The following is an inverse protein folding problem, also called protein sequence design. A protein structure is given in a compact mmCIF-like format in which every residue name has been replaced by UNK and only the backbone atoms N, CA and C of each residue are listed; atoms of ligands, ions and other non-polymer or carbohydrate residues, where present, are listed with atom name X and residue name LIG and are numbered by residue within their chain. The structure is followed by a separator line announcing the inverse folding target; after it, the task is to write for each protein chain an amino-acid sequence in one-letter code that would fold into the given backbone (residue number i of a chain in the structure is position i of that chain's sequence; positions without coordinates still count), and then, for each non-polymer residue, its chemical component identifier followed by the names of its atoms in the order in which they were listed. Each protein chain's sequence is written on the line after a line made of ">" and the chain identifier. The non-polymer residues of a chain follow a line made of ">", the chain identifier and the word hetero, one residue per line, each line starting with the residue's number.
data_IF_275192979120
#
_entry.id   IF_275192979120
#
_cell.length_a   1.000
_cell.length_b   1.000
_cell.length_c   1.000
_cell.angle_alpha   90.00
_cell.angle_beta   90.00
_cell.angle_gamma   90.00
#
_symmetry.space_group_name_H-M   'P 1'
#
loop_
_entity.id
_entity.type
_entity.pdbx_description
1 polymer ?
#
# COMPACT_ATOMS: atom_id res chain seq x y z
N UNK A 1 -3.85 -6.09 48.41
CA UNK A 1 -4.13 -4.93 47.35
C UNK A 1 -4.50 -4.41 46.64
N UNK A 2 -5.36 -5.38 46.15
CA UNK A 2 -6.08 -5.62 44.77
C UNK A 2 -7.47 -4.40 44.36
N UNK A 3 -8.38 -4.21 45.31
CA UNK A 3 -9.66 -3.19 45.48
C UNK A 3 -9.22 -1.94 45.06
N UNK A 4 -8.49 -1.49 45.03
CA UNK A 4 -8.39 0.20 44.79
C UNK A 4 -7.55 0.73 42.95
N UNK A 5 -7.65 -0.63 42.40
CA UNK A 5 -7.82 0.19 40.77
C UNK A 5 -8.88 0.15 39.78
N UNK A 6 -10.07 -0.24 40.44
CA UNK A 6 -11.39 -0.37 39.97
C UNK A 6 -12.18 1.19 39.97
N UNK A 7 -11.45 2.02 40.57
CA UNK A 7 -12.71 3.78 40.85
C UNK A 7 -12.20 4.28 40.21
N UNK A 8 -11.05 4.19 38.91
CA UNK A 8 -10.48 5.42 38.18
C UNK A 8 -11.77 5.90 36.81
N UNK A 9 -12.50 4.94 36.34
CA UNK A 9 -13.21 4.27 35.59
C UNK A 9 -14.68 5.50 35.55
N UNK A 10 -15.07 6.34 36.63
CA UNK A 10 -16.38 6.63 37.16
C UNK A 10 -16.58 8.10 37.19
N UNK A 11 -15.25 8.95 36.43
CA UNK A 11 -15.73 10.68 36.97
C UNK A 11 -15.63 11.20 35.11
N UNK A 12 -15.40 10.07 34.75
CA UNK A 12 -15.20 10.97 32.94
C UNK A 12 -16.22 10.96 32.07
N UNK A 13 -17.34 10.27 32.83
CA UNK A 13 -18.98 10.05 32.07
C UNK A 13 -19.93 10.90 32.09
N UNK A 14 -19.52 12.45 33.00
CA UNK A 14 -20.62 13.13 33.42
C UNK A 14 -20.74 14.40 32.84
N UNK A 15 -19.63 14.65 31.58
CA UNK A 15 -19.33 16.25 31.46
C UNK A 15 -20.04 16.49 29.76
N UNK A 16 -20.85 15.59 29.36
CA UNK A 16 -21.18 15.62 27.77
C UNK A 16 -22.30 15.50 27.30
N UNK A 17 -23.35 16.27 28.25
CA UNK A 17 -24.77 15.96 28.10
C UNK A 17 -25.62 16.73 27.95
N UNK A 18 -25.47 18.31 27.97
CA UNK A 18 -25.73 19.23 27.50
C UNK A 18 -25.33 20.05 26.19
N UNK A 19 -26.00 20.27 25.45
CA UNK A 19 -25.53 20.99 23.94
C UNK A 19 -26.30 20.89 22.63
N UNK A 20 -26.87 19.95 22.20
CA UNK A 20 -27.49 19.66 21.45
C UNK A 20 -29.12 19.74 21.18
N UNK A 21 -29.84 20.69 21.67
CA UNK A 21 -31.11 20.86 21.91
C UNK A 21 -31.57 22.41 21.92
N UNK A 22 -31.50 23.31 20.03
CA UNK A 22 -32.10 24.19 19.35
C UNK A 22 -31.05 24.45 18.38
N UNK A 23 -31.82 23.81 17.31
CA UNK A 23 -31.14 23.97 15.54
C UNK A 23 -32.46 23.06 15.20
N UNK A 24 -33.40 24.02 14.88
CA UNK A 24 -34.60 23.64 13.73
C UNK A 24 -34.98 24.66 13.00
N UNK A 25 -35.21 24.75 11.64
CA UNK A 25 -36.15 25.33 11.12
C UNK A 25 -36.72 24.17 10.14
N UNK A 26 -38.06 23.27 9.66
CA UNK A 26 -39.01 24.46 9.17
C UNK A 26 -39.54 24.74 7.56
N UNK A 27 -40.55 24.18 6.84
CA UNK A 27 -40.82 23.85 5.80
C UNK A 27 -39.62 23.24 5.03
N UNK A 28 -39.85 22.88 3.85
CA UNK A 28 -41.20 22.65 2.91
C UNK A 28 -41.15 21.70 1.74
N UNK A 29 -42.42 21.21 0.80
CA UNK A 29 -43.68 20.87 1.10
C UNK A 29 -43.78 19.67 0.13
N UNK A 30 -44.94 19.69 0.33
CA UNK A 30 -46.05 19.02 -0.56
C UNK A 30 -45.86 18.94 -1.82
N UNK A 31 -46.05 17.28 -2.67
CA UNK A 31 -46.48 17.79 -3.96
C UNK A 31 -46.94 16.12 -4.34
N UNK A 32 -48.30 15.79 -4.74
CA UNK A 32 -48.58 14.76 -5.21
C UNK A 32 -48.20 14.84 -6.83
N UNK A 33 -48.22 13.79 -7.70
CA UNK A 33 -48.44 13.81 -8.93
C UNK A 33 -48.33 11.76 -9.77
N UNK A 34 -50.12 11.55 -9.45
CA UNK A 34 -49.96 9.95 -9.87
C UNK A 34 -51.09 10.53 -11.59
N UNK A 35 -50.39 9.91 -12.65
CA UNK A 35 -51.07 9.58 -13.30
C UNK A 35 -50.23 9.17 -14.32
N UNK A 36 -50.33 8.18 -15.95
CA UNK A 36 -50.92 7.17 -15.64
C UNK A 36 -51.54 6.41 -17.57
N UNK A 37 -50.97 5.29 -17.82
CA UNK A 37 -51.04 4.48 -19.08
C UNK A 37 -51.36 5.40 -20.44
N UNK A 38 -50.31 5.38 -21.47
CA UNK A 38 -50.74 4.46 -22.75
C UNK A 38 -49.69 4.26 -23.52
N UNK A 39 -49.53 2.86 -24.67
CA UNK A 39 -48.50 2.74 -25.18
C UNK A 39 -48.65 2.82 -26.80
N UNK A 40 -48.02 2.84 -27.62
CA UNK A 40 -47.47 2.46 -29.23
C UNK A 40 -46.41 3.22 -30.05
N UNK A 41 -46.24 2.69 -30.63
CA UNK A 41 -45.06 2.22 -31.79
C UNK A 41 -43.95 3.16 -32.25
N UNK A 42 -43.18 3.45 -33.25
CA UNK A 42 -41.71 3.44 -33.15
C UNK A 42 -41.13 4.34 -34.37
N UNK A 43 -39.99 4.78 -34.49
CA UNK A 43 -38.72 5.51 -35.49
C UNK A 43 -39.43 6.68 -35.44
N UNK A 44 -38.52 7.32 -34.70
CA UNK A 44 -37.61 8.52 -34.57
C UNK A 44 -36.28 8.65 -34.40
N UNK A 45 -35.05 9.08 -34.84
CA UNK A 45 -34.05 9.45 -34.49
C UNK A 45 -34.31 10.31 -33.57
N UNK A 46 -33.07 9.75 -32.32
CA UNK A 46 -32.68 10.68 -30.83
C UNK A 46 -31.92 12.22 -31.00
N UNK A 47 -32.85 12.98 -31.01
CA UNK A 47 -31.87 14.28 -31.06
C UNK A 47 -30.33 14.33 -30.14
N UNK A 48 -29.56 14.64 -29.90
CA UNK A 48 -28.34 14.39 -29.03
C UNK A 48 -29.27 15.48 -27.75
N UNK A 49 -29.60 14.61 -26.95
CA UNK A 49 -29.83 15.56 -25.51
C UNK A 49 -28.65 15.75 -24.91
N UNK A 50 -28.84 17.04 -25.04
CA UNK A 50 -27.35 17.78 -23.72
C UNK A 50 -27.87 17.78 -22.20
N UNK A 51 -27.77 16.25 -21.75
CA UNK A 51 -27.46 16.19 -20.07
C UNK A 51 -27.06 17.74 -19.34
N UNK A 52 -27.38 18.35 -19.04
CA UNK A 52 -27.45 19.39 -18.13
C UNK A 52 -26.65 18.81 -16.80
N UNK A 53 -25.56 19.47 -16.87
CA UNK A 53 -24.69 18.75 -15.84
C UNK A 53 -25.47 19.56 -14.52
N UNK A 54 -26.23 18.51 -13.54
CA UNK A 54 -26.79 19.18 -12.42
C UNK A 54 -25.82 20.13 -11.55
N UNK A 55 -25.83 20.88 -10.69
CA UNK A 55 -24.80 21.46 -10.25
C UNK A 55 -24.95 20.37 -8.66
N UNK A 56 -23.70 19.72 -8.71
CA UNK A 56 -23.52 18.90 -7.39
C UNK A 56 -23.45 19.93 -6.65
N UNK A 57 -24.12 19.60 -5.17
CA UNK A 57 -24.18 20.83 -4.05
C UNK A 57 -22.98 21.02 -3.60
N UNK A 58 -22.64 22.17 -3.32
CA UNK A 58 -20.96 22.63 -2.96
C UNK A 58 -21.32 21.68 -1.47
N UNK A 59 -20.76 21.29 -1.05
CA UNK A 59 -20.94 20.77 0.19
C UNK A 59 -20.15 22.09 0.94
N UNK A 60 -20.49 22.57 1.96
CA UNK A 60 -19.82 24.16 2.43
C UNK A 60 -18.49 23.60 3.40
N UNK A 61 -17.56 23.27 3.26
CA UNK A 61 -16.25 23.02 3.79
C UNK A 61 -15.82 24.14 4.73
N UNK A 62 -16.62 25.41 4.39
CA UNK A 62 -16.23 26.16 5.47
C UNK A 62 -16.90 26.12 7.30
N UNK A 63 -17.83 25.14 7.37
CA UNK A 63 -18.20 24.34 8.75
C UNK A 63 -16.96 23.84 9.18
N UNK A 64 -16.69 22.97 7.92
CA UNK A 64 -15.53 21.70 8.65
C UNK A 64 -13.93 22.65 8.72
N UNK A 65 -13.73 23.54 7.91
CA UNK A 65 -12.73 24.97 8.32
C UNK A 65 -12.74 25.17 10.09
N UNK A 66 -13.84 26.04 10.16
CA UNK A 66 -14.16 26.46 11.42
C UNK A 66 -14.08 25.28 12.40
N UNK A 67 -15.04 23.82 12.30
CA UNK A 67 -14.40 23.11 13.58
C UNK A 67 -13.22 22.57 13.99
N UNK A 68 -12.10 22.41 12.36
CA UNK A 68 -10.99 22.05 12.84
C UNK A 68 -9.92 23.27 13.45
N UNK A 69 -10.65 24.88 12.97
CA UNK A 69 -9.90 25.84 13.94
C UNK A 69 -9.95 25.85 15.26
N UNK A 70 -11.02 25.97 15.73
CA UNK A 70 -11.39 25.49 17.14
C UNK A 70 -10.57 24.33 17.77
N UNK A 71 -11.06 23.22 16.80
CA UNK A 71 -10.05 21.97 17.36
C UNK A 71 -8.97 22.61 18.23
N UNK A 72 -8.23 23.17 16.88
CA UNK A 72 -6.35 23.62 17.10
C UNK A 72 -6.33 24.11 17.82
N UNK A 73 -6.80 25.52 18.37
CA UNK A 73 -7.45 26.26 19.29
C UNK A 73 -7.24 25.94 20.96
N UNK A 74 -8.16 24.97 20.96
CA UNK A 74 -8.09 23.39 22.55
C UNK A 74 -6.85 22.87 22.65
N UNK A 75 -6.20 22.44 21.63
CA UNK A 75 -5.20 21.73 21.67
C UNK A 75 -3.72 23.04 22.51
N UNK A 76 -4.01 23.87 21.36
CA UNK A 76 -2.56 24.70 22.03
C UNK A 76 -3.05 25.65 23.48
N UNK A 77 -4.52 25.56 23.79
CA UNK A 77 -4.58 26.03 25.05
C UNK A 77 -4.42 25.01 26.19
N UNK A 78 -4.51 23.01 26.12
CA UNK A 78 -4.07 22.59 26.70
C UNK A 78 -2.55 22.06 26.38
N UNK A 79 -1.81 22.87 26.00
CA UNK A 79 -0.29 22.56 25.70
C UNK A 79 0.16 23.79 26.93
N UNK A 80 -0.38 25.06 26.80
CA UNK A 80 -0.57 26.12 27.87
C UNK A 80 -0.50 25.98 29.20
N UNK A 81 -2.06 25.68 29.38
CA UNK A 81 -2.25 25.04 30.49
C UNK A 81 -1.62 23.77 31.49
N UNK A 82 -0.80 22.89 30.80
CA UNK A 82 -0.38 21.90 31.10
C UNK A 82 0.34 21.71 32.76
N UNK A 83 -0.21 21.88 33.83
CA UNK A 83 0.33 21.99 35.11
C UNK A 83 1.62 21.47 35.34
N UNK A 84 2.78 21.77 35.41
CA UNK A 84 4.15 21.51 35.57
C UNK A 84 4.13 20.71 36.75
N UNK A 85 4.17 19.64 36.59
CA UNK A 85 4.14 18.59 37.64
C UNK A 85 4.91 18.43 38.37
N UNK A 86 4.44 19.07 40.03
CA UNK A 86 5.46 19.60 40.75
C UNK A 86 6.13 17.72 41.42
N UNK A 87 7.38 17.64 41.31
CA UNK A 87 8.22 16.65 41.92
C UNK A 87 8.16 16.85 43.00
N UNK A 88 7.60 16.18 43.99
CA UNK A 88 7.65 15.96 45.27
C UNK A 88 9.25 15.25 45.44
N UNK A 89 10.03 15.92 45.29
CA UNK A 89 11.92 15.58 45.71
C UNK A 89 11.69 14.86 47.08
N UNK A 90 11.11 13.50 47.31
CA UNK A 90 11.41 12.95 48.72
C UNK A 90 13.36 12.28 48.50
N UNK A 91 13.89 13.31 49.32
CA UNK A 91 15.29 13.24 49.50
C UNK A 91 15.35 11.99 50.64
N UNK A 92 16.09 11.26 50.35
CA UNK A 92 17.03 10.22 51.42
C UNK A 92 18.04 9.52 51.16
N UNK A 93 19.05 10.00 51.46
CA UNK A 93 20.65 9.02 51.69
C UNK A 93 20.72 8.06 49.81
N UNK A 94 22.08 8.86 49.33
CA UNK A 94 23.01 8.03 49.51
C UNK A 94 24.46 9.39 48.76
N UNK A 95 25.54 9.07 49.69
CA UNK A 95 26.76 9.77 48.84
C UNK A 95 27.65 9.17 47.85
N UNK A 96 27.94 9.38 46.86
CA UNK A 96 29.13 8.84 46.36
C UNK A 96 29.01 9.19 44.39
N UNK A 97 30.13 10.64 44.47
CA UNK A 97 31.31 10.86 42.87
C UNK A 97 31.84 9.78 42.92
N UNK A 98 32.66 9.92 41.89
CA UNK A 98 32.70 11.11 40.68
C UNK A 98 32.47 10.15 39.41
N UNK A 99 32.37 10.86 38.49
CA UNK A 99 32.69 11.51 37.27
C UNK A 99 34.02 10.36 36.72
N UNK A 100 33.24 9.65 35.34
CA UNK A 100 33.66 10.30 34.00
C UNK A 100 33.29 9.36 32.95
N UNK A 101 33.14 9.80 31.34
CA UNK A 101 33.17 8.93 30.02
C UNK A 101 32.02 7.87 29.61
N UNK A 102 31.51 8.39 28.84
CA UNK A 102 31.39 7.70 27.23
C UNK A 102 30.29 9.10 26.75
N UNK A 103 31.01 9.53 25.42
CA UNK A 103 30.21 10.17 24.34
C UNK A 103 29.81 9.27 23.56
N UNK A 104 28.83 9.52 22.77
CA UNK A 104 28.26 8.84 21.86
C UNK A 104 27.76 6.97 21.61
N UNK A 105 26.62 6.38 22.15
CA UNK A 105 25.88 6.11 21.09
C UNK A 105 24.05 6.33 21.48
N UNK A 106 23.28 6.45 20.68
CA UNK A 106 22.00 6.12 20.46
C UNK A 106 21.83 4.94 20.80
N UNK A 107 20.89 4.21 21.70
CA UNK A 107 19.81 3.32 21.92
C UNK A 107 20.58 2.36 22.05
N UNK A 108 21.83 1.88 22.44
CA UNK A 108 22.35 0.54 23.32
C UNK A 108 22.00 0.15 24.58
N UNK A 109 20.77 -0.72 24.41
CA UNK A 109 19.88 -1.14 25.76
C UNK A 109 20.86 -1.82 26.66
N UNK A 110 21.12 -1.15 27.66
CA UNK A 110 22.05 -2.00 28.57
C UNK A 110 22.24 -3.39 29.08
N UNK A 111 23.21 -3.98 29.15
CA UNK A 111 23.02 -5.39 28.78
C UNK A 111 22.22 -6.18 30.26
N UNK A 112 21.82 -5.50 30.90
CA UNK A 112 20.63 -5.74 31.99
C UNK A 112 19.70 -5.58 31.60
N UNK A 113 18.57 -5.29 30.93
CA UNK A 113 17.99 -4.52 30.03
C UNK A 113 17.51 -5.61 28.76
N UNK A 114 18.68 -6.34 28.48
CA UNK A 114 18.26 -7.36 27.37
C UNK A 114 18.10 -8.65 28.12
N UNK A 115 18.71 -9.25 29.52
CA UNK A 115 18.02 -9.80 29.79
C UNK A 115 16.87 -9.95 30.35
N UNK A 116 16.09 -8.87 30.71
CA UNK A 116 14.75 -8.51 30.99
C UNK A 116 14.17 -8.98 29.69
N UNK A 117 14.39 -8.41 28.72
CA UNK A 117 13.32 -8.44 27.44
C UNK A 117 13.47 -10.32 27.04
N UNK A 118 14.27 -10.67 27.09
CA UNK A 118 14.73 -12.38 26.84
C UNK A 118 14.10 -13.19 27.92
N UNK A 119 13.64 -12.67 29.32
CA UNK A 119 12.67 -13.24 30.15
C UNK A 119 11.13 -13.08 29.56
N UNK A 120 11.11 -11.94 29.21
CA UNK A 120 9.39 -11.51 28.81
C UNK A 120 9.15 -12.46 27.42
N UNK A 121 10.35 -12.38 26.77
CA UNK A 121 10.04 -13.27 25.37
C UNK A 121 9.52 -14.67 25.51
N UNK A 122 10.61 -15.63 26.58
CA UNK A 122 10.46 -16.56 27.43
C UNK A 122 8.59 -16.92 27.80
N UNK A 123 9.02 -15.75 28.86
CA UNK A 123 7.32 -15.99 29.47
C UNK A 123 5.77 -15.86 28.57
N UNK A 124 6.42 -14.97 27.74
CA UNK A 124 4.67 -14.65 26.70
C UNK A 124 5.21 -16.09 25.89
N UNK A 125 6.06 -16.50 25.18
CA UNK A 125 5.81 -18.07 24.49
C UNK A 125 5.37 -19.33 25.57
N UNK A 126 5.88 -19.58 27.05
CA UNK A 126 5.18 -20.25 27.37
C UNK A 126 3.86 -20.05 27.77
N UNK A 127 3.24 -18.83 27.95
CA UNK A 127 1.71 -18.51 27.85
C UNK A 127 1.19 -19.10 26.71
N UNK A 128 1.90 -18.43 25.37
CA UNK A 128 1.05 -18.87 24.08
C UNK A 128 1.06 -20.76 24.37
N UNK A 129 2.33 -21.01 24.59
CA UNK A 129 2.17 -22.46 24.23
C UNK A 129 1.08 -23.07 25.33
N UNK A 130 0.59 -22.82 26.25
CA UNK A 130 -0.02 -23.16 27.65
C UNK A 130 -1.72 -23.12 27.01
N UNK A 131 -1.98 -22.07 25.86
CA UNK A 131 -3.15 -21.56 25.74
C UNK A 131 -3.59 -22.87 24.40
N UNK A 132 -2.61 -23.21 23.76
CA UNK A 132 -2.40 -24.15 22.77
C UNK A 132 -2.97 -25.18 23.29
N UNK A 133 -2.04 -25.75 24.56
CA UNK A 133 -2.23 -26.82 25.52
C UNK A 133 -3.94 -27.20 26.09
N UNK A 134 -5.16 -26.46 25.53
CA UNK A 134 -6.39 -26.52 26.37
C UNK A 134 -6.79 -27.85 26.57
N UNK A 135 -7.33 -28.29 27.91
CA UNK A 135 -7.75 -29.62 28.36
C UNK A 135 -8.58 -29.99 27.17
N UNK A 136 -8.35 -31.17 27.22
CA UNK A 136 -8.48 -32.06 26.31
C UNK A 136 -9.69 -32.70 26.47
N UNK A 137 -11.12 -32.94 25.65
CA UNK A 137 -11.91 -33.39 25.87
C UNK A 137 -12.03 -34.66 25.08
N UNK A 138 -12.58 -35.78 25.67
CA UNK A 138 -12.25 -37.17 24.38
C UNK A 138 -13.65 -37.45 23.61
N UNK A 139 -13.23 -36.65 22.63
CA UNK A 139 -14.12 -36.73 21.48
C UNK A 139 -13.52 -37.34 20.18
N UNK A 140 -13.27 -38.70 19.99
CA UNK A 140 -14.01 -39.43 18.80
C UNK A 140 -12.87 -39.14 17.56
N UNK A 141 -12.11 -39.81 17.40
CA UNK A 141 -11.49 -40.21 16.07
C UNK A 141 -12.29 -40.21 14.97
N UNK A 142 -11.50 -39.84 13.86
CA UNK A 142 -11.95 -40.00 12.87
C UNK A 142 -10.30 -39.57 11.81
N UNK A 143 -9.60 -40.91 11.49
CA UNK A 143 -8.37 -40.52 10.67
C UNK A 143 -8.65 -40.20 9.13
N UNK A 144 -8.04 -39.23 8.80
CA UNK A 144 -8.43 -38.95 7.38
C UNK A 144 -7.12 -39.08 6.59
N UNK A 145 -6.27 -40.32 6.82
CA UNK A 145 -5.27 -40.74 5.87
C UNK A 145 -4.95 -39.91 4.74
N UNK A 146 -4.52 -38.91 4.23
CA UNK A 146 -4.19 -38.17 3.45
C UNK A 146 -2.48 -39.07 2.78
N UNK A 147 -2.84 -39.83 1.58
CA UNK A 147 -0.96 -40.43 1.29
C UNK A 147 -0.97 -39.71 0.18
N UNK A 148 0.17 -39.27 -0.15
CA UNK A 148 0.85 -38.28 -0.87
C UNK A 148 0.77 -39.00 -1.86
N UNK A 149 0.58 -39.01 -3.10
CA UNK A 149 0.84 -40.01 -4.05
C UNK A 149 2.02 -39.38 -5.04
N UNK A 150 2.91 -39.64 -4.89
CA UNK A 150 4.35 -39.14 -5.61
C UNK A 150 4.34 -39.65 -7.25
N UNK A 151 4.17 -38.83 -7.73
CA UNK A 151 4.30 -38.82 -9.41
C UNK A 151 5.62 -38.82 -9.66
N UNK A 152 5.94 -39.54 -10.10
CA UNK A 152 7.39 -39.18 -10.84
C UNK A 152 7.54 -38.60 -11.98
N UNK A 153 8.24 -37.68 -12.38
CA UNK A 153 8.27 -36.83 -13.60
C UNK A 153 9.30 -37.34 -14.47
N UNK A 154 8.71 -37.80 -15.81
CA UNK A 154 9.52 -38.47 -16.47
C UNK A 154 10.77 -37.49 -17.14
N UNK A 155 11.93 -38.07 -17.27
CA UNK A 155 12.70 -36.84 -18.07
C UNK A 155 12.59 -36.81 -19.47
N UNK A 156 12.48 -36.09 -20.31
CA UNK A 156 12.92 -36.28 -21.49
C UNK A 156 14.39 -35.25 -21.69
N UNK A 157 15.37 -35.54 -22.05
CA UNK A 157 16.75 -34.81 -22.86
C UNK A 157 16.22 -34.41 -24.34
N UNK A 158 15.89 -32.96 -24.48
CA UNK A 158 15.86 -32.84 -26.13
C UNK A 158 17.47 -31.98 -26.57
N UNK A 159 18.01 -33.10 -27.07
CA UNK A 159 18.93 -32.06 -28.02
C UNK A 159 19.05 -31.42 -28.46
N UNK A 160 19.26 -30.73 -29.11
CA UNK A 160 20.36 -29.77 -30.08
C UNK A 160 19.54 -29.32 -30.99
N UNK A 161 19.28 -27.93 -31.67
CA UNK A 161 20.10 -27.56 -33.03
C UNK A 161 19.73 -25.97 -33.64
N UNK A 162 21.14 -25.29 -33.49
CA UNK A 162 20.78 -24.09 -33.93
C UNK A 162 20.74 -24.03 -35.52
N UNK A 163 20.13 -23.24 -36.40
CA UNK A 163 20.82 -23.16 -37.80
C UNK A 163 21.18 -21.91 -37.71
N UNK A 164 22.38 -21.89 -38.14
CA UNK A 164 23.04 -22.55 -39.71
C UNK A 164 23.07 -20.67 -39.75
N UNK A 165 24.23 -20.46 -40.25
CA UNK A 165 24.52 -18.75 -40.73
C UNK A 165 24.45 -18.68 -42.39
N UNK A 166 23.91 -18.25 -43.02
CA UNK A 166 23.98 -17.89 -44.42
C UNK A 166 24.43 -17.10 -44.51
N UNK A 167 25.59 -17.59 -45.53
CA UNK A 167 26.84 -17.10 -46.22
C UNK A 167 26.28 -16.48 -47.71
N UNK A 168 26.01 -14.97 -48.15
CA UNK A 168 25.95 -15.26 -49.65
C UNK A 168 27.33 -15.43 -50.64
N UNK A 169 26.74 -16.93 -51.11
CA UNK A 169 28.16 -17.16 -52.07
C UNK A 169 28.32 -15.95 -53.35
N UNK A 170 29.43 -15.64 -53.86
CA UNK A 170 29.16 -14.17 -54.63
C UNK A 170 29.74 -15.56 -56.24
N UNK A 171 28.91 -14.97 -57.02
CA UNK A 171 29.50 -15.32 -58.93
C UNK A 171 29.13 -14.04 -59.65
N UNK A 172 30.25 -13.98 -59.79
CA UNK A 172 31.15 -13.47 -61.36
C UNK A 172 30.59 -12.77 -62.18
N UNK A 173 31.31 -11.17 -62.27
CA UNK A 173 31.70 -10.83 -63.85
C UNK A 173 30.65 -10.41 -65.03
N UNK A 174 31.27 -9.07 -65.15
CA UNK A 174 31.64 -8.76 -66.44
C UNK A 174 32.18 -7.64 -66.24
N UNK A 175 32.86 -7.17 -67.45
CA UNK A 175 33.95 -5.79 -67.85
C UNK A 175 33.03 -4.55 -67.89
N UNK A 176 33.52 -3.22 -67.63
CA UNK A 176 33.86 -2.52 -68.24
C UNK A 176 34.58 -1.12 -67.35
N UNK A 177 35.86 -0.54 -67.92
CA UNK A 177 36.25 0.35 -67.21
C UNK A 177 35.93 2.09 -67.42
N UNK A 178 34.95 2.47 -66.78
CA UNK A 178 34.29 3.91 -67.83
C UNK A 178 34.50 4.57 -66.56
N UNK A 179 34.89 5.87 -65.96
CA UNK A 179 34.90 7.11 -65.27
C UNK A 179 33.96 6.61 -63.92
N UNK A 180 33.69 6.34 -62.71
CA UNK A 180 33.09 6.85 -61.74
C UNK A 180 34.13 7.91 -60.50
N UNK A 181 33.09 8.74 -60.07
CA UNK A 181 33.43 9.81 -59.56
C UNK A 181 33.96 9.24 -57.79
N UNK A 182 34.86 10.18 -57.41
CA UNK A 182 35.07 9.51 -55.74
C UNK A 182 34.66 10.32 -54.90
N UNK A 183 33.07 9.81 -54.66
CA UNK A 183 32.05 9.80 -53.55
C UNK A 183 32.41 9.22 -52.41
N UNK A 184 33.01 10.57 -51.57
CA UNK A 184 33.35 10.10 -50.29
C UNK A 184 32.37 9.23 -49.11
N UNK A 185 32.48 8.14 -48.92
CA UNK A 185 31.57 7.63 -48.38
C UNK A 185 30.83 8.15 -46.88
N UNK A 186 29.69 8.46 -47.56
CA UNK A 186 29.14 9.49 -46.59
C UNK A 186 28.98 8.24 -44.98
N UNK A 187 29.65 8.74 -44.29
CA UNK A 187 29.38 8.04 -43.22
C UNK A 187 27.60 8.41 -42.59
N UNK A 188 27.00 6.94 -42.19
CA UNK A 188 25.91 6.70 -41.76
C UNK A 188 25.67 7.56 -40.57
N UNK A 189 25.10 8.71 -40.30
CA UNK A 189 24.82 9.68 -39.81
C UNK A 189 24.06 8.62 -38.04
N UNK A 190 24.89 8.58 -37.24
CA UNK A 190 23.97 7.74 -35.84
C UNK A 190 22.55 7.99 -35.92
N UNK A 191 22.06 6.81 -36.00
CA UNK A 191 20.44 6.49 -36.15
C UNK A 191 20.25 7.10 -34.89
N UNK A 192 18.59 7.94 -34.81
CA UNK A 192 18.71 8.67 -33.62
C UNK A 192 17.96 7.52 -32.47
N UNK A 193 18.51 7.50 -31.50
CA UNK A 193 18.13 6.89 -30.10
C UNK A 193 16.63 6.70 -30.36
N UNK A 194 16.54 4.82 -30.12
CA UNK A 194 15.34 4.41 -30.38
C UNK A 194 14.07 5.11 -29.18
N UNK A 195 12.93 5.26 -28.89
CA UNK A 195 12.05 5.88 -27.89
C UNK A 195 12.32 4.84 -26.48
N UNK A 196 12.78 5.24 -25.89
CA UNK A 196 13.01 4.59 -24.01
C UNK A 196 11.35 4.37 -24.06
N UNK A 197 11.01 2.96 -24.45
CA UNK A 197 9.92 2.56 -23.54
C UNK A 197 9.37 2.76 -22.29
N UNK A 198 8.28 1.95 -21.65
CA UNK A 198 8.50 2.48 -20.24
C UNK A 198 9.00 1.22 -19.45
N UNK A 199 9.72 1.70 -18.51
CA UNK A 199 10.45 1.85 -17.37
C UNK A 199 9.94 0.67 -16.02
N UNK A 200 9.82 -0.22 -15.55
CA UNK A 200 9.53 -1.36 -14.16
C UNK A 200 10.57 -0.96 -13.38
N UNK A 201 9.90 -0.68 -12.34
CA UNK A 201 10.63 -0.73 -10.81
C UNK A 201 9.80 -1.32 -9.41
N UNK A 202 9.90 -1.99 -9.06
CA UNK A 202 9.88 -2.60 -8.01
C UNK A 202 10.01 -2.27 -6.46
N UNK A 203 8.66 -2.35 -5.79
CA UNK A 203 8.78 -2.03 -4.43
C UNK A 203 9.01 -3.02 -3.16
N UNK A 204 9.70 -3.12 -2.43
CA UNK A 204 9.31 -3.98 -1.42
C UNK A 204 8.89 -4.04 0.19
N UNK A 205 8.43 -2.74 -0.12
CA UNK A 205 8.03 -2.43 1.85
C UNK A 205 6.69 -1.12 1.19
N UNK A 206 5.66 -1.17 1.87
CA UNK A 206 4.46 -0.43 2.28
C UNK A 206 5.10 0.79 2.09
N UNK A 207 4.08 1.86 1.43
CA UNK A 207 4.26 3.46 1.62
C UNK A 207 4.01 3.67 2.78
N UNK A 208 5.36 4.73 3.03
CA UNK A 208 5.04 5.49 4.31
C UNK A 208 4.44 7.32 4.16
N UNK A 209 3.25 6.89 4.79
CA UNK A 209 2.40 8.06 4.68
C UNK A 209 1.65 8.63 3.54
N UNK A 210 1.35 7.51 2.50
CA UNK A 210 0.92 7.35 1.63
C UNK A 210 1.80 7.65 0.29
N UNK A 211 3.41 7.40 0.32
CA UNK A 211 4.29 7.46 -0.36
C UNK A 211 5.31 6.49 -0.45
N UNK A 212 6.00 6.17 -1.66
CA UNK A 212 7.11 5.31 -1.91
C UNK A 212 8.14 6.40 -2.28
N UNK A 213 9.52 5.49 -1.07
CA UNK A 213 10.66 6.26 -1.17
C UNK A 213 11.21 6.17 -2.21
N UNK A 214 11.79 7.15 -2.99
CA UNK A 214 13.01 7.33 -4.21
C UNK A 214 13.67 5.27 -4.07
N UNK A 215 14.52 5.41 -2.61
CA UNK A 215 15.54 4.83 -2.21
C UNK A 215 15.04 2.76 -2.25
N UNK A 216 13.67 3.13 -1.90
CA UNK A 216 12.81 1.84 -2.03
C UNK A 216 12.43 0.91 -3.83
N UNK A 217 12.34 2.28 -4.50
CA UNK A 217 12.69 1.50 -6.13
C UNK A 217 13.73 0.66 -6.34
N UNK A 218 13.62 -0.40 -6.91
CA UNK A 218 14.36 -1.54 -7.20
C UNK A 218 14.44 -1.62 -8.84
N UNK A 219 15.50 -2.63 -9.76
CA UNK A 219 15.47 -2.07 -10.88
C UNK A 219 14.57 -3.65 -11.63
N UNK A 220 15.32 -4.40 -10.45
CA UNK A 220 14.85 -5.61 -10.88
C UNK A 220 13.65 -6.65 -9.75
N UNK A 221 12.79 -7.24 -10.24
CA UNK A 221 11.47 -7.93 -9.56
C UNK A 221 12.71 -8.85 -8.81
N UNK A 222 12.05 -8.69 -6.94
CA UNK A 222 12.52 -9.09 -6.03
C UNK A 222 11.37 -10.45 -5.59
N UNK A 223 11.86 -11.28 -4.96
CA UNK A 223 10.70 -12.14 -4.07
C UNK A 223 9.67 -12.03 -3.35
N UNK A 224 10.11 -10.68 -2.65
CA UNK A 224 9.34 -9.67 -1.65
C UNK A 224 8.62 -8.52 -1.98
N UNK A 225 8.69 -8.44 -3.72
CA UNK A 225 8.25 -6.97 -4.30
C UNK A 225 7.05 -7.32 -4.30
N UNK A 226 6.38 -6.45 -3.51
CA UNK A 226 4.87 -6.06 -3.28
C UNK A 226 4.12 -5.30 -4.42
N UNK A 227 4.75 -4.49 -4.94
CA UNK A 227 3.97 -3.20 -6.06
C UNK A 227 5.20 -3.35 -6.78
N UNK A 228 4.80 -2.91 -8.51
CA UNK A 228 5.28 -2.98 -9.83
C UNK A 228 4.76 -1.45 -9.93
N UNK A 229 5.50 -0.58 -10.27
CA UNK A 229 5.62 0.60 -11.00
C UNK A 229 5.81 0.46 -12.39
N UNK A 230 5.07 1.02 -13.16
CA UNK A 230 5.48 1.70 -14.49
C UNK A 230 5.50 2.99 -14.97
N UNK A 231 6.65 3.45 -14.86
CA UNK A 231 7.32 4.92 -14.95
C UNK A 231 7.50 5.16 -16.37
N UNK A 232 6.94 6.30 -16.65
CA UNK A 232 6.56 6.46 -18.30
C UNK A 232 7.22 7.25 -18.82
N UNK A 233 8.44 7.63 -19.52
CA UNK A 233 9.36 8.63 -19.82
C UNK A 233 8.70 9.64 -20.18
N UNK A 234 7.20 9.58 -20.98
CA UNK A 234 6.60 10.74 -21.45
C UNK A 234 6.31 11.92 -20.83
N UNK A 235 5.91 11.11 -19.04
CA UNK A 235 5.20 11.59 -18.15
C UNK A 235 6.28 11.40 -16.71
N UNK A 236 7.28 12.65 -16.69
CA UNK A 236 8.21 11.82 -15.62
C UNK A 236 7.71 12.05 -14.17
N UNK A 237 6.69 12.80 -14.30
CA UNK A 237 6.00 13.49 -13.05
C UNK A 237 5.00 12.42 -12.34
N UNK A 238 4.13 11.84 -13.35
CA UNK A 238 3.10 10.49 -13.03
C UNK A 238 3.63 9.06 -13.58
N UNK A 239 3.41 8.23 -12.53
CA UNK A 239 3.47 6.97 -12.48
C UNK A 239 2.08 5.87 -12.54
N UNK A 240 2.03 4.65 -12.73
CA UNK A 240 1.28 3.61 -12.72
C UNK A 240 2.10 3.12 -12.07
N UNK A 241 0.97 2.16 -10.58
CA UNK A 241 1.55 1.07 -10.33
C UNK A 241 0.60 -0.26 -9.39
N UNK A 242 0.66 -1.45 -9.68
CA UNK A 242 -0.19 -1.84 -9.51
C UNK A 242 0.45 -3.25 -8.39
N UNK A 243 -0.45 -4.23 -7.57
CA UNK A 243 0.28 -5.64 -6.83
C UNK A 243 0.83 -6.12 -8.10
N UNK A 244 2.27 -6.54 -7.43
CA UNK A 244 3.04 -7.36 -8.20
C UNK A 244 2.56 -8.55 -8.89
N UNK A 245 2.55 -9.47 -9.87
CA UNK A 245 1.81 -10.39 -10.64
C UNK A 245 2.42 -11.56 -10.54
N UNK A 246 3.08 -12.18 -9.87
CA UNK A 246 3.75 -12.75 -9.41
C UNK A 246 3.03 -13.28 -8.39
N UNK A 247 2.21 -14.67 -8.69
CA UNK A 247 1.73 -15.58 -7.81
C UNK A 247 2.48 -16.44 -6.53
N UNK A 248 3.91 -16.59 -6.46
CA UNK A 248 4.42 -16.99 -5.92
C UNK A 248 4.93 -15.95 -4.45
N UNK A 249 4.68 -14.44 -4.48
CA UNK A 249 4.86 -13.43 -3.53
C UNK A 249 3.45 -13.51 -3.09
N UNK A 250 2.22 -13.79 -3.54
CA UNK A 250 0.85 -13.42 -2.99
C UNK A 250 0.26 -13.66 -1.46
N UNK A 251 0.65 -15.06 -1.61
CA UNK A 251 0.53 -15.95 -0.01
C UNK A 251 1.15 -14.73 0.96
N UNK A 252 2.21 -14.73 0.96
CA UNK A 252 2.83 -13.33 1.94
C UNK A 252 2.13 -12.02 2.17
N UNK A 253 1.54 -11.50 0.83
CA UNK A 253 0.80 -10.35 0.53
C UNK A 253 -0.66 -9.86 1.04
N UNK A 254 -0.99 -11.42 1.13
CA UNK A 254 -2.37 -11.83 1.64
C UNK A 254 -2.50 -12.22 3.39
N UNK A 255 -1.49 -12.79 3.77
CA UNK A 255 -1.15 -13.20 5.15
C UNK A 255 -0.94 -11.40 5.56
N UNK A 256 -0.65 -10.69 5.18
CA UNK A 256 -0.08 -9.31 6.05
C UNK A 256 -0.61 -7.97 5.31
N UNK A 257 -2.09 -8.39 4.77
CA UNK A 257 -2.86 -7.39 3.77
C UNK A 257 -3.28 -5.80 4.59
N UNK A 258 -3.31 -6.00 5.57
CA UNK A 258 -3.38 -4.66 6.49
C UNK A 258 -2.18 -3.87 6.67
N UNK A 259 -1.01 -3.81 7.02
CA UNK A 259 0.17 -3.16 6.92
C UNK A 259 0.95 -3.35 5.82
N UNK A 260 0.15 -4.21 4.78
CA UNK A 260 0.74 -4.11 3.09
C UNK A 260 0.34 -3.08 2.15
N UNK A 261 -1.33 -3.84 2.41
CA UNK A 261 -1.84 -3.30 0.78
C UNK A 261 -2.96 -2.63 1.29
N UNK A 262 -3.39 -2.52 2.45
CA UNK A 262 -4.51 -1.28 3.13
C UNK A 262 -4.06 0.18 2.84
N UNK A 263 -2.81 0.63 2.74
CA UNK A 263 -2.14 2.04 2.63
C UNK A 263 -2.22 2.37 1.08
N UNK A 264 -2.01 1.39 0.36
CA UNK A 264 -1.72 1.57 -1.10
C UNK A 264 -3.41 1.02 -2.04
N UNK A 265 -4.15 0.28 -1.48
CA UNK A 265 -4.92 -0.45 -2.47
C UNK A 265 -6.75 -0.45 -1.85
N UNK A 266 -7.71 0.02 -2.72
CA UNK A 266 -8.78 -0.37 -2.49
C UNK A 266 -9.00 -2.24 -2.94
N UNK A 267 -10.03 -2.29 -1.92
CA UNK A 267 -10.06 -3.87 -1.91
C UNK A 267 -11.58 -3.91 -0.92
N UNK A 268 -12.09 -5.69 -1.32
CA UNK A 268 -13.16 -6.07 -0.45
C UNK A 268 -12.04 -7.18 -0.05
N UNK A 269 -12.64 -7.00 1.22
CA UNK A 269 -12.03 -8.72 2.40
C UNK A 269 -12.52 -9.99 1.49
N UNK A 270 -12.40 -11.17 1.39
CA UNK A 270 -12.63 -12.39 0.57
C UNK A 270 -13.10 -13.32 1.84
N UNK A 271 -14.62 -13.39 1.49
CA UNK A 271 -15.48 -14.26 2.38
C UNK A 271 -14.85 -15.84 2.79
N UNK A 272 -13.74 -16.08 2.38
CA UNK A 272 -13.22 -17.04 1.85
C UNK A 272 -11.42 -17.30 2.04
N UNK A 273 -11.00 -18.52 1.95
CA UNK A 273 -9.45 -18.62 1.78
C UNK A 273 -8.90 -18.46 0.38
N UNK A 274 -8.29 -16.74 0.13
CA UNK A 274 -7.85 -16.45 -1.02
C UNK A 274 -6.42 -17.21 -1.18
N UNK A 275 -6.16 -17.16 -2.44
CA UNK A 275 -4.98 -17.83 -3.01
C UNK A 275 -3.61 -16.71 -3.90
N UNK A 276 -5.08 -15.94 -4.51
CA UNK A 276 -4.12 -15.07 -5.27
C UNK A 276 -4.81 -13.28 -5.44
N UNK A 277 -3.81 -12.52 -5.58
CA UNK A 277 -4.35 -10.88 -5.72
C UNK A 277 -3.97 -10.55 -6.92
N UNK A 278 -5.19 -10.25 -7.97
CA UNK A 278 -5.70 -10.04 -9.28
C UNK A 278 -6.00 -7.73 -8.79
N UNK A 279 -5.18 -7.13 -9.46
CA UNK A 279 -5.13 -6.20 -9.75
C UNK A 279 -6.41 -5.56 -11.15
N UNK A 280 -7.59 -4.97 -10.56
CA UNK A 280 -8.73 -4.60 -10.96
C UNK A 280 -8.29 -3.33 -12.02
N UNK A 281 -7.34 -2.55 -11.32
CA UNK A 281 -7.54 -0.72 -11.92
C UNK A 281 -5.58 -0.64 -11.14
N UNK A 282 -5.25 -0.22 -12.24
CA UNK A 282 -3.85 0.36 -11.80
C UNK A 282 -3.97 1.47 -10.60
N UNK A 283 -3.31 1.71 -9.80
CA UNK A 283 -3.41 3.48 -8.97
C UNK A 283 -2.48 4.18 -9.73
N UNK A 284 -2.32 5.26 -9.18
CA UNK A 284 -1.84 7.00 -9.21
C UNK A 284 -1.22 7.21 -8.47
N UNK A 285 0.31 7.00 -9.19
CA UNK A 285 1.59 8.07 -8.76
C UNK A 285 2.16 9.40 -8.80
N UNK A 286 2.31 10.39 -7.92
CA UNK A 286 2.66 11.53 -8.73
C UNK A 286 4.10 11.89 -7.89
N UNK A 287 5.02 12.69 -8.42
CA UNK A 287 6.42 12.70 -7.90
C UNK A 287 6.10 13.64 -6.97
N UNK A 288 7.04 13.84 -5.76
CA UNK A 288 6.59 15.05 -5.02
C UNK A 288 8.54 15.57 -5.01
N UNK A 289 8.76 16.89 -4.43
CA UNK A 289 9.67 17.34 -4.02
C UNK A 289 10.62 16.21 -3.61
N UNK A 290 11.65 16.04 -3.32
CA UNK A 290 12.21 15.38 -3.08
C UNK A 290 12.84 14.07 -3.94
N UNK A 291 12.09 13.72 -4.98
CA UNK A 291 11.88 12.71 -5.68
C UNK A 291 11.11 11.28 -5.26
N UNK A 292 10.49 11.15 -3.88
CA UNK A 292 9.51 10.29 -3.83
C UNK A 292 8.14 10.34 -4.39
N UNK A 293 7.33 9.31 -4.67
CA UNK A 293 6.37 9.20 -5.41
C UNK A 293 5.15 9.28 -4.45
N UNK A 294 4.09 9.68 -4.24
CA UNK A 294 2.93 10.00 -3.59
C UNK A 294 1.69 9.59 -4.12
N UNK A 295 0.89 8.73 -3.37
CA UNK A 295 -0.32 8.45 -4.16
C UNK A 295 -0.99 8.87 -4.23
N UNK A 296 -2.10 9.26 -5.54
CA UNK A 296 -2.88 10.38 -5.57
C UNK A 296 -4.51 9.28 -5.77
N UNK A 297 -4.03 8.05 -6.12
CA UNK A 297 -4.99 7.11 -6.76
C UNK A 297 -4.34 6.00 -5.97
N UNK A 298 -5.39 5.14 -4.81
CA UNK A 298 -5.15 3.88 -4.51
C UNK A 298 -5.23 2.91 -6.03
N UNK A 299 -4.65 1.57 -5.94
CA UNK A 299 -4.86 0.42 -7.09
C UNK A 299 -6.30 0.09 -6.02
N UNK A 300 -6.95 -0.64 -7.73
CA UNK A 300 -8.40 -1.41 -6.79
C UNK A 300 -7.98 -3.08 -7.36
N UNK A 301 -7.74 -3.83 -6.40
CA UNK A 301 -7.64 -5.11 -6.45
C UNK A 301 -8.49 -6.18 -5.82
N UNK A 302 -8.89 -7.21 -6.11
CA UNK A 302 -9.70 -8.58 -5.73
C UNK A 302 -8.58 -9.66 -5.03
N UNK A 303 -9.11 -10.38 -4.46
CA UNK A 303 -8.63 -11.60 -4.21
C UNK A 303 -9.41 -12.86 -4.34
N UNK A 304 -8.40 -14.18 -5.20
CA UNK A 304 -9.29 -15.06 -5.96
C UNK A 304 -8.39 -16.78 -5.48
#
# INVERSE_FOLDING_TARGET
>A
MLRKLLNFGKSAAQGLAVAVLLAGPIGGALAQGVLDTAPASPAARPPVAQVAAAPLAAHDWSEWALALSVLSLIGVAFLILKPKPRRKSSSLGAAGSPVSQAVAQPNALSPGQHQQVHRMIERALAEQAKLAAGPAAPGLSKAVTNKPLIRPVAAMPALITPPEAAVPTATAAAANEEYEVFLEPAVPAPAPPAPAGPRRAYVSSAPVNGRFRRNALQEQPAHNSIYELTLDPARPDETTFQVNPDPASHPRHISSYADVLEPACEFNLPQGAASRIVTEAPGLLRRVDGGDWEIVRKARIYFA
#
